data_IF_338605925089
#
_entry.id   IF_338605925089
#
_cell.length_a   1.000
_cell.length_b   1.000
_cell.length_c   1.000
_cell.angle_alpha   90.00
_cell.angle_beta   90.00
_cell.angle_gamma   90.00
#
_symmetry.space_group_name_H-M   'P 1'
#
loop_
_entity.id
_entity.type
_entity.pdbx_description
1 polymer ?
#
# COMPACT_ATOMS: atom_id res chain seq x y z
N UNK A 1 -16.27 21.15 -12.04
CA UNK A 1 -15.02 20.19 -12.17
C UNK A 1 -15.39 18.75 -11.73
N UNK A 2 -15.40 17.90 -12.36
CA UNK A 2 -14.90 16.49 -12.08
C UNK A 2 -15.22 16.15 -10.97
N UNK A 3 -13.74 16.38 -10.18
CA UNK A 3 -12.93 16.23 -8.47
C UNK A 3 -14.36 16.16 -7.79
N UNK A 4 -14.10 17.81 -7.81
CA UNK A 4 -16.12 18.51 -6.97
C UNK A 4 -16.81 17.62 -7.11
N UNK A 5 -17.36 17.24 -8.10
CA UNK A 5 -18.41 16.85 -8.20
C UNK A 5 -18.09 15.30 -7.26
N UNK A 6 -17.15 14.37 -7.48
CA UNK A 6 -17.02 13.78 -7.04
C UNK A 6 -16.95 13.29 -5.47
N UNK A 7 -16.15 14.75 -4.65
CA UNK A 7 -16.28 15.14 -3.81
C UNK A 7 -17.31 15.22 -2.79
N UNK A 8 -18.50 15.45 -3.72
CA UNK A 8 -19.78 15.58 -3.21
C UNK A 8 -20.64 14.87 -3.71
N UNK A 9 -20.07 13.49 -3.97
CA UNK A 9 -20.79 12.17 -4.06
C UNK A 9 -21.55 11.62 -2.94
N UNK A 10 -22.66 10.81 -3.05
CA UNK A 10 -22.86 9.78 -1.41
C UNK A 10 -21.77 8.90 -1.50
N UNK A 11 -21.44 8.17 -2.71
CA UNK A 11 -20.36 7.40 -2.37
C UNK A 11 -19.10 7.99 -2.04
N UNK A 12 -18.51 9.00 -2.14
CA UNK A 12 -17.39 9.42 -1.45
C UNK A 12 -17.69 9.98 0.16
N UNK A 13 -18.85 10.52 0.41
CA UNK A 13 -19.25 10.31 1.95
C UNK A 13 -19.09 8.87 2.76
N UNK A 14 -20.02 7.76 2.07
CA UNK A 14 -19.53 6.30 2.42
C UNK A 14 -18.55 5.69 2.68
N UNK A 15 -17.32 6.70 1.90
CA UNK A 15 -15.57 6.31 2.26
C UNK A 15 -15.52 6.91 3.32
N UNK A 16 -15.94 7.73 3.09
CA UNK A 16 -15.42 9.32 4.53
C UNK A 16 -15.57 8.54 5.57
N UNK A 17 -16.88 8.29 5.96
CA UNK A 17 -17.47 7.73 7.25
C UNK A 17 -16.77 6.56 7.81
N UNK A 18 -16.72 5.56 6.76
CA UNK A 18 -15.70 4.30 7.27
C UNK A 18 -14.43 4.81 7.61
N UNK A 19 -14.08 5.41 7.09
CA UNK A 19 -12.42 6.14 7.06
C UNK A 19 -12.04 6.71 9.16
N UNK A 20 -13.61 7.71 9.06
CA UNK A 20 -13.83 8.06 10.66
C UNK A 20 -13.98 7.26 11.27
N UNK A 21 -14.74 5.83 10.78
CA UNK A 21 -15.13 4.74 12.27
C UNK A 21 -13.53 4.06 12.37
N UNK A 22 -12.92 3.40 11.50
CA UNK A 22 -11.64 3.13 11.35
C UNK A 22 -10.46 3.87 12.55
N UNK A 23 -10.88 5.45 12.61
CA UNK A 23 -10.39 6.25 13.11
C UNK A 23 -10.52 6.22 14.96
N UNK A 24 -11.43 5.70 15.17
CA UNK A 24 -11.79 5.57 16.20
C UNK A 24 -11.82 3.73 16.53
N UNK A 25 -11.90 2.98 15.99
CA UNK A 25 -11.67 1.23 16.05
C UNK A 25 -11.54 0.87 15.11
N UNK A 26 -10.20 -0.12 14.81
CA UNK A 26 -9.77 -0.84 13.67
C UNK A 26 -9.91 -2.44 14.29
N UNK A 27 -11.13 -3.04 13.47
CA UNK A 27 -11.70 -4.06 13.74
C UNK A 27 -10.27 -5.17 13.39
N UNK A 28 -9.84 -5.39 14.58
CA UNK A 28 -8.92 -6.62 14.68
C UNK A 28 -9.56 -7.91 15.16
N UNK A 29 -8.97 -8.77 14.29
CA UNK A 29 -9.85 -10.48 15.04
C UNK A 29 -9.08 -10.35 16.33
N UNK A 30 -9.78 -11.59 17.02
CA UNK A 30 -9.47 -11.51 18.50
C UNK A 30 -7.85 -12.02 18.70
N UNK A 31 -7.37 -11.87 19.38
CA UNK A 31 -5.76 -12.03 19.78
C UNK A 31 -4.81 -11.15 18.63
N UNK A 32 -5.03 -10.50 18.07
CA UNK A 32 -4.55 -9.40 17.45
C UNK A 32 -4.19 -7.90 18.37
N UNK A 33 -4.32 -7.72 19.48
CA UNK A 33 -3.92 -6.71 19.87
C UNK A 33 -2.80 -6.44 20.93
N UNK A 34 -2.31 -5.04 20.43
CA UNK A 34 -0.88 -4.42 21.45
C UNK A 34 0.25 -4.72 20.43
N UNK A 35 0.87 -5.60 21.38
CA UNK A 35 2.60 -5.89 20.66
C UNK A 35 2.16 -7.37 19.85
N UNK A 36 1.31 -7.88 20.27
CA UNK A 36 1.13 -9.32 19.21
C UNK A 36 0.70 -8.98 17.68
N UNK A 37 -0.59 -7.64 17.82
CA UNK A 37 -0.60 -6.79 16.73
C UNK A 37 0.45 -6.81 15.39
N UNK A 38 1.82 -6.08 16.27
CA UNK A 38 3.29 -5.68 15.60
C UNK A 38 3.65 -6.92 14.98
N UNK A 39 4.07 -7.99 15.65
CA UNK A 39 4.65 -9.15 15.70
C UNK A 39 3.82 -10.15 14.15
N UNK A 40 2.15 -9.71 14.32
CA UNK A 40 1.76 -10.07 13.02
C UNK A 40 2.04 -9.68 11.89
N UNK A 41 1.89 -8.07 11.98
CA UNK A 41 2.36 -7.66 10.42
C UNK A 41 4.01 -7.74 10.11
N UNK A 42 4.79 -8.23 10.69
CA UNK A 42 6.51 -9.01 10.07
C UNK A 42 6.10 -9.79 9.02
N UNK A 43 5.31 -10.87 8.84
CA UNK A 43 5.21 -11.63 7.60
C UNK A 43 4.64 -10.91 6.51
N UNK A 44 3.45 -9.98 6.19
CA UNK A 44 3.06 -9.45 5.64
C UNK A 44 4.17 -8.49 5.17
N UNK A 45 4.64 -7.76 5.61
CA UNK A 45 5.82 -7.04 5.41
C UNK A 45 6.49 -7.26 5.12
N UNK A 46 7.72 -8.83 5.11
CA UNK A 46 8.39 -9.66 4.54
C UNK A 46 7.72 -9.76 2.97
N UNK A 47 6.70 -10.22 3.08
CA UNK A 47 5.69 -10.84 1.66
C UNK A 47 6.04 -9.63 0.76
N UNK A 48 5.57 -8.03 1.11
CA UNK A 48 5.60 -7.01 0.42
C UNK A 48 7.28 -6.77 -0.26
N UNK A 49 8.49 -7.00 0.46
CA UNK A 49 9.56 -6.79 0.49
C UNK A 49 9.63 -7.48 -0.83
N UNK A 50 9.59 -9.06 -0.30
CA UNK A 50 9.51 -10.31 -1.69
C UNK A 50 8.88 -9.85 -3.07
N UNK A 51 7.99 -9.65 -3.04
CA UNK A 51 7.03 -9.01 -4.12
C UNK A 51 7.76 -8.06 -5.20
N UNK A 52 8.01 -6.84 -4.20
CA UNK A 52 9.08 -5.98 -4.65
C UNK A 52 10.94 -6.47 -5.13
N UNK A 53 10.77 -7.02 -4.15
CA UNK A 53 12.44 -7.53 -5.15
C UNK A 53 12.42 -8.59 -6.30
N UNK A 54 10.88 -9.80 -6.66
CA UNK A 54 10.53 -10.23 -7.55
C UNK A 54 10.42 -9.25 -8.91
N UNK A 55 9.46 -8.08 -8.65
CA UNK A 55 9.08 -7.23 -9.55
C UNK A 55 10.27 -6.39 -10.47
N UNK A 56 11.06 -6.25 -9.19
CA UNK A 56 12.26 -5.77 -9.67
C UNK A 56 13.03 -6.05 -11.26
N UNK A 57 13.24 -7.15 -10.49
CA UNK A 57 14.15 -8.51 -10.96
C UNK A 57 12.95 -8.60 -12.07
N UNK A 58 12.52 -8.58 -12.87
CA UNK A 58 11.38 -8.67 -13.93
C UNK A 58 11.62 -7.44 -14.56
N UNK A 59 11.92 -6.34 -14.06
CA UNK A 59 11.71 -5.38 -14.98
C UNK A 59 12.94 -5.29 -15.99
N UNK A 60 12.31 -4.59 -17.19
CA UNK A 60 13.18 -4.63 -18.86
C UNK A 60 14.57 -4.11 -18.34
N UNK A 61 15.68 -4.88 -19.25
CA UNK A 61 16.79 -3.61 -19.09
C UNK A 61 16.78 -3.18 -19.76
N UNK A 62 18.03 -1.61 -19.34
CA UNK A 62 17.89 -0.44 -19.81
C UNK A 62 18.36 -0.75 -21.52
N UNK A 63 18.53 -1.56 -22.08
CA UNK A 63 18.86 -1.40 -23.54
C UNK A 63 17.94 -2.13 -24.07
N UNK A 64 16.73 -1.98 -23.89
CA UNK A 64 15.93 -2.19 -24.83
C UNK A 64 14.99 -2.05 -26.24
N UNK A 65 16.22 -1.16 -26.71
CA UNK A 65 15.93 -0.27 -28.21
C UNK A 65 14.96 0.98 -27.34
N UNK A 66 14.27 1.38 -28.51
CA UNK A 66 13.46 2.47 -28.95
C UNK A 66 12.40 2.17 -27.63
N UNK A 67 11.97 3.52 -26.98
CA UNK A 67 10.80 3.22 -25.97
C UNK A 67 9.24 2.72 -26.45
N UNK A 68 8.86 1.75 -25.49
CA UNK A 68 8.29 0.85 -25.58
C UNK A 68 7.10 1.29 -24.38
N UNK A 69 5.73 1.34 -24.62
CA UNK A 69 4.88 1.45 -23.86
C UNK A 69 4.20 0.44 -22.88
N UNK A 70 4.31 -1.02 -23.88
CA UNK A 70 4.22 -1.70 -23.23
C UNK A 70 4.76 -2.88 -21.74
N UNK A 71 6.43 -1.59 -21.79
CA UNK A 71 7.04 -1.80 -20.54
C UNK A 71 6.73 -0.93 -19.53
N UNK A 72 5.64 0.17 -19.56
CA UNK A 72 5.35 1.12 -18.14
C UNK A 72 4.79 0.00 -17.24
N UNK A 73 3.87 -1.24 -17.55
CA UNK A 73 3.38 -1.73 -16.84
C UNK A 73 3.85 -2.31 -15.65
N UNK A 74 5.11 -2.83 -16.13
CA UNK A 74 6.14 -3.40 -15.16
C UNK A 74 6.52 -2.55 -14.16
N UNK A 75 6.82 -1.11 -14.57
CA UNK A 75 7.79 -0.08 -13.69
C UNK A 75 6.45 0.48 -13.11
N UNK A 76 5.30 0.53 -13.50
CA UNK A 76 4.74 1.13 -12.62
C UNK A 76 3.54 0.28 -11.63
N UNK A 77 4.18 -1.27 -11.67
CA UNK A 77 4.12 -2.27 -10.92
C UNK A 77 5.06 -2.33 -9.92
N UNK A 78 6.09 -2.05 -10.00
CA UNK A 78 7.60 -2.09 -9.04
C UNK A 78 7.46 -1.02 -8.53
N UNK A 79 6.57 -0.15 -9.18
CA UNK A 79 6.35 1.73 -8.04
C UNK A 79 5.39 1.30 -7.33
N UNK A 80 4.30 0.79 -7.62
CA UNK A 80 2.91 0.61 -6.14
C UNK A 80 3.50 -0.38 -5.14
N UNK A 81 4.13 -1.81 -5.82
CA UNK A 81 4.93 -2.38 -4.59
C UNK A 81 6.29 -1.58 -3.72
N UNK A 82 6.82 -0.90 -4.18
CA UNK A 82 7.32 0.24 -3.72
C UNK A 82 7.01 0.79 -2.74
N UNK A 83 5.69 1.63 -2.90
CA UNK A 83 5.21 2.01 -1.87
C UNK A 83 4.39 1.23 -0.55
N UNK A 84 3.54 0.34 -1.27
CA UNK A 84 3.19 -0.92 -0.40
C UNK A 84 4.61 -1.41 0.87
N UNK A 85 4.96 -1.68 0.60
CA UNK A 85 6.63 -2.14 0.92
C UNK A 85 7.01 -0.92 2.02
N UNK A 86 7.16 0.35 1.36
CA UNK A 86 7.66 1.06 2.54
C UNK A 86 6.12 1.33 3.61
N UNK A 87 5.01 1.38 3.18
CA UNK A 87 3.84 1.75 4.30
C UNK A 87 3.85 0.05 5.23
N UNK A 88 3.95 -1.13 4.74
CA UNK A 88 4.48 -1.49 5.60
C UNK A 88 5.35 -1.76 6.68
N UNK A 89 6.27 -1.07 6.10
CA UNK A 89 7.66 -1.02 7.38
C UNK A 89 7.72 -0.10 8.26
N UNK A 90 6.63 1.29 7.46
CA UNK A 90 6.14 2.57 8.40
C UNK A 90 5.35 1.93 9.23
N UNK A 91 3.97 0.55 9.21
CA UNK A 91 3.26 0.46 10.13
C UNK A 91 3.98 -1.02 10.88
N UNK A 92 5.13 -1.65 10.91
CA UNK A 92 5.55 -2.12 11.66
C UNK A 92 6.97 -2.17 12.63
N UNK A 93 7.43 -0.60 12.32
CA UNK A 93 8.30 0.36 12.81
C UNK A 93 7.90 0.91 13.89
N UNK A 94 6.37 1.30 14.08
CA UNK A 94 5.42 2.36 14.29
C UNK A 94 6.01 3.99 13.56
N UNK A 95 5.24 4.61 13.23
CA UNK A 95 5.51 5.59 13.16
C UNK A 95 5.81 6.27 14.70
N UNK A 96 7.10 6.82 14.59
CA UNK A 96 7.21 7.55 16.01
C UNK A 96 5.64 8.19 16.09
N UNK A 97 5.41 8.00 17.63
CA UNK A 97 4.42 9.07 18.36
C UNK A 97 5.18 10.19 18.07
N UNK A 98 4.68 11.56 18.03
CA UNK A 98 4.37 12.66 17.64
C UNK A 98 5.27 13.47 19.19
#
# INVERSE_FOLDING_TARGET
SAALQALGSSRFHAIADAVALLASEVPAPSGHAGRAAAASLLEPAELAEQRLLTAVAALPPDDTGPYNEAQDAAWHQARLLLRLHRYAHEVVLGGADP
#
